data_IF_015515020829
#
_entry.id   IF_015515020829
#
_cell.length_a   1.000
_cell.length_b   1.000
_cell.length_c   1.000
_cell.angle_alpha   90.00
_cell.angle_beta   90.00
_cell.angle_gamma   90.00
#
_symmetry.space_group_name_H-M   'P 1'
#
loop_
_entity.id
_entity.type
_entity.pdbx_description
1 polymer ?
#
# COMPACT_ATOMS: atom_id res chain seq x y z
N UNK A 1 22.58 -3.69 -25.58
CA UNK A 1 22.87 -2.35 -24.63
C UNK A 1 22.58 -0.85 -25.74
N UNK A 2 23.52 -0.55 -26.78
CA UNK A 2 23.41 0.52 -27.49
C UNK A 2 22.45 0.98 -27.59
N UNK A 3 20.99 0.04 -28.54
CA UNK A 3 19.86 0.91 -28.27
C UNK A 3 19.16 1.69 -27.49
N UNK A 4 19.35 1.42 -25.52
CA UNK A 4 18.69 1.77 -24.63
C UNK A 4 19.42 2.81 -24.56
N UNK A 5 20.93 2.98 -24.97
CA UNK A 5 22.08 4.20 -24.12
C UNK A 5 21.41 5.26 -25.13
N UNK A 6 20.87 5.17 -26.69
CA UNK A 6 21.33 5.73 -27.77
C UNK A 6 19.58 6.40 -27.39
N UNK A 7 18.50 5.65 -26.50
CA UNK A 7 17.18 5.69 -26.62
C UNK A 7 17.12 7.16 -25.40
N UNK A 8 17.96 6.73 -24.28
CA UNK A 8 18.42 7.38 -22.95
C UNK A 8 19.11 9.18 -23.64
N UNK A 9 20.17 9.14 -24.60
CA UNK A 9 20.88 9.78 -24.81
C UNK A 9 19.99 10.80 -26.00
N UNK A 10 19.72 10.64 -26.58
CA UNK A 10 18.47 10.85 -27.52
C UNK A 10 17.29 11.83 -26.81
N UNK A 11 16.66 11.17 -25.76
CA UNK A 11 15.80 11.94 -24.76
C UNK A 11 16.32 13.11 -23.59
N UNK A 12 17.81 13.03 -23.49
CA UNK A 12 18.08 13.85 -22.78
C UNK A 12 18.87 14.96 -23.40
N UNK A 13 19.46 14.75 -24.99
CA UNK A 13 19.67 16.07 -25.98
C UNK A 13 18.14 16.67 -26.33
N UNK A 14 17.16 15.97 -26.71
CA UNK A 14 15.91 16.72 -26.76
C UNK A 14 15.57 17.45 -25.69
N UNK A 15 15.68 17.08 -24.07
CA UNK A 15 15.64 17.80 -23.50
C UNK A 15 16.57 19.13 -23.18
N UNK A 16 18.00 18.86 -23.46
CA UNK A 16 18.69 19.96 -23.76
C UNK A 16 18.13 20.93 -24.54
N UNK A 17 17.94 20.83 -25.61
CA UNK A 17 17.34 21.35 -26.79
C UNK A 17 16.39 21.98 -26.50
N UNK A 18 15.44 22.06 -26.02
CA UNK A 18 14.20 21.73 -25.08
C UNK A 18 14.57 23.24 -24.44
N UNK A 19 15.04 23.16 -23.51
CA UNK A 19 15.82 24.04 -22.62
C UNK A 19 16.24 25.69 -23.68
N UNK A 20 17.02 24.86 -24.27
CA UNK A 20 17.64 25.68 -25.05
C UNK A 20 17.14 26.17 -25.67
N UNK A 21 16.15 26.21 -26.25
CA UNK A 21 14.75 26.70 -27.37
C UNK A 21 13.99 27.57 -26.38
N UNK A 22 13.62 27.12 -24.94
CA UNK A 22 12.93 27.67 -24.01
C UNK A 22 13.16 28.89 -22.86
N UNK A 23 14.74 29.01 -22.71
CA UNK A 23 15.36 30.06 -22.54
C UNK A 23 16.07 30.86 -23.54
N UNK A 24 17.04 30.59 -24.11
CA UNK A 24 17.64 31.31 -25.41
C UNK A 24 17.16 32.17 -25.89
N UNK A 25 16.13 31.75 -26.74
CA UNK A 25 14.90 32.18 -28.12
C UNK A 25 14.68 33.72 -27.04
N UNK A 26 13.58 33.07 -25.93
CA UNK A 26 13.35 34.20 -25.32
C UNK A 26 14.25 35.72 -25.14
N UNK A 27 15.09 35.46 -24.35
CA UNK A 27 16.26 36.03 -24.29
C UNK A 27 17.00 36.68 -25.07
N UNK A 28 17.15 36.39 -26.58
CA UNK A 28 17.27 36.66 -27.59
C UNK A 28 16.65 37.73 -27.98
N UNK A 29 15.38 37.39 -28.40
CA UNK A 29 14.31 38.18 -28.41
C UNK A 29 13.89 39.71 -27.56
N UNK A 30 14.23 39.29 -26.20
CA UNK A 30 14.23 40.32 -25.23
C UNK A 30 15.79 41.65 -25.53
N UNK A 31 16.52 40.96 -26.22
CA UNK A 31 17.57 41.54 -26.69
C UNK A 31 17.58 42.40 -27.83
N UNK A 32 16.99 41.34 -28.97
CA UNK A 32 15.95 42.63 -29.85
C UNK A 32 15.54 43.84 -29.61
N UNK A 33 14.54 42.96 -28.78
CA UNK A 33 13.47 44.43 -28.55
C UNK A 33 13.67 45.47 -27.74
N UNK A 34 14.75 45.23 -26.61
CA UNK A 34 15.72 46.02 -25.92
C UNK A 34 16.40 46.94 -27.03
N UNK A 35 16.92 46.66 -27.89
CA UNK A 35 17.78 46.85 -29.50
C UNK A 35 17.43 48.12 -29.83
N UNK A 36 16.02 47.54 -30.77
CA UNK A 36 14.96 48.20 -31.37
C UNK A 36 14.72 49.67 -30.70
N UNK A 37 14.42 49.42 -29.32
CA UNK A 37 13.62 50.66 -28.43
C UNK A 37 14.43 51.83 -28.08
N UNK A 38 15.74 51.09 -28.03
CA UNK A 38 17.44 52.40 -28.10
C UNK A 38 16.98 52.52 -29.77
N UNK A 39 16.76 52.56 -30.95
CA UNK A 39 16.90 52.34 -32.39
C UNK A 39 16.04 53.91 -32.55
N UNK A 40 15.12 53.69 -31.57
CA UNK A 40 13.14 53.76 -31.71
C UNK A 40 12.67 54.75 -31.07
N UNK A 41 13.15 55.51 -30.00
CA UNK A 41 12.83 56.58 -28.75
C UNK A 41 11.91 57.28 -29.32
N UNK A 42 11.98 58.21 -30.17
CA UNK A 42 10.68 58.90 -30.83
C UNK A 42 9.90 58.67 -31.19
N UNK A 43 9.80 57.57 -31.94
CA UNK A 43 8.21 57.35 -32.57
C UNK A 43 7.51 56.54 -31.26
N UNK A 44 7.88 55.57 -30.32
CA UNK A 44 7.03 55.11 -29.47
C UNK A 44 6.09 55.73 -28.72
N UNK A 45 5.89 57.20 -28.94
CA UNK A 45 4.82 57.87 -28.19
C UNK A 45 3.66 57.56 -28.76
N UNK A 46 3.09 56.67 -29.50
CA UNK A 46 1.36 56.66 -30.07
C UNK A 46 1.07 55.54 -30.62
N UNK A 47 1.75 54.43 -30.52
CA UNK A 47 0.89 52.85 -30.78
C UNK A 47 1.66 52.31 -29.83
N UNK A 48 1.21 52.00 -28.50
CA UNK A 48 1.71 51.81 -27.11
C UNK A 48 1.25 50.12 -26.61
N UNK A 49 -0.11 49.72 -27.10
CA UNK A 49 -0.72 49.16 -26.60
C UNK A 49 -0.89 47.86 -27.18
N UNK A 50 -0.84 47.70 -28.68
CA UNK A 50 -1.01 46.29 -29.59
C UNK A 50 0.53 45.56 -29.31
N UNK A 51 1.43 45.93 -29.49
CA UNK A 51 2.81 45.31 -29.68
C UNK A 51 3.19 44.66 -27.80
N UNK A 52 3.20 45.57 -27.21
CA UNK A 52 3.17 44.99 -25.26
C UNK A 52 2.25 44.24 -25.00
N UNK A 53 0.73 43.59 -25.90
CA UNK A 53 -0.14 42.74 -25.39
C UNK A 53 0.42 41.48 -26.25
N UNK A 54 0.68 41.67 -27.49
CA UNK A 54 1.43 40.69 -28.32
C UNK A 54 2.66 39.72 -27.62
N UNK A 55 3.37 40.88 -26.95
CA UNK A 55 4.92 39.92 -26.46
C UNK A 55 4.23 39.29 -25.40
N UNK A 56 3.39 39.52 -24.24
CA UNK A 56 2.86 39.25 -23.27
C UNK A 56 2.28 37.96 -23.36
N UNK A 57 1.58 37.75 -24.48
CA UNK A 57 1.05 37.17 -25.05
C UNK A 57 1.52 35.51 -25.61
N UNK A 58 2.00 36.00 -26.42
CA UNK A 58 3.32 34.90 -27.13
C UNK A 58 4.41 34.39 -25.55
N UNK A 59 4.77 35.25 -24.77
CA UNK A 59 5.06 34.58 -23.24
C UNK A 59 4.42 34.09 -22.68
N UNK A 60 3.28 34.60 -22.83
CA UNK A 60 2.20 33.49 -21.49
C UNK A 60 2.22 32.02 -22.66
N UNK A 61 1.53 31.85 -23.61
CA UNK A 61 1.62 30.96 -24.23
C UNK A 61 2.58 30.07 -24.39
N UNK A 62 4.25 30.57 -24.41
CA UNK A 62 5.29 30.24 -24.39
C UNK A 62 5.27 29.13 -23.09
N UNK A 63 5.01 29.62 -22.04
CA UNK A 63 5.07 29.28 -20.60
C UNK A 63 3.94 28.06 -20.44
N UNK A 64 2.84 28.03 -20.96
CA UNK A 64 1.78 27.14 -21.38
C UNK A 64 2.01 25.81 -21.69
N UNK A 65 2.62 26.19 -23.04
CA UNK A 65 3.47 24.93 -23.36
C UNK A 65 4.47 24.18 -23.08
N UNK A 66 5.37 24.80 -22.12
CA UNK A 66 6.41 24.53 -21.57
C UNK A 66 6.11 23.91 -20.58
N UNK A 67 4.67 24.36 -19.71
CA UNK A 67 4.39 23.45 -18.52
C UNK A 67 3.13 22.58 -18.69
N UNK A 68 2.89 22.78 -19.80
CA UNK A 68 2.02 21.16 -20.32
C UNK A 68 2.58 20.31 -20.73
N UNK A 69 3.85 20.34 -21.62
CA UNK A 69 5.31 19.50 -22.08
C UNK A 69 6.12 18.95 -20.80
N UNK A 70 6.34 19.91 -19.65
CA UNK A 70 7.12 19.19 -18.64
C UNK A 70 5.42 18.62 -17.87
N UNK A 71 4.64 18.66 -17.76
CA UNK A 71 3.48 17.70 -17.50
C UNK A 71 3.79 16.56 -17.57
N UNK A 72 3.42 16.34 -18.96
CA UNK A 72 3.17 15.01 -19.88
C UNK A 72 4.62 14.14 -19.65
N UNK A 73 5.88 14.82 -20.14
CA UNK A 73 6.83 14.22 -19.85
C UNK A 73 7.11 13.47 -17.90
N UNK A 74 5.70 14.15 -17.29
CA UNK A 74 6.12 13.91 -15.90
C UNK A 74 5.51 13.05 -15.17
N UNK A 75 4.48 12.74 -16.34
CA UNK A 75 3.39 11.79 -15.94
C UNK A 75 3.60 10.41 -15.94
N UNK A 76 3.21 9.81 -14.68
CA UNK A 76 3.25 9.09 -14.29
C UNK A 76 3.09 7.84 -15.07
N UNK A 77 3.86 6.55 -15.81
CA UNK A 77 3.69 5.33 -16.51
C UNK A 77 2.31 4.42 -15.77
N UNK A 78 1.46 4.20 -16.39
CA UNK A 78 0.60 3.06 -15.51
C UNK A 78 0.92 1.84 -15.22
N UNK A 79 0.88 1.86 -13.93
CA UNK A 79 1.37 0.47 -13.77
C UNK A 79 -0.11 -0.29 -13.20
N UNK A 80 -0.23 -1.56 -13.61
CA UNK A 80 -0.67 -2.61 -13.33
C UNK A 80 -0.76 -3.63 -12.52
N UNK A 81 -2.06 -4.25 -12.30
CA UNK A 81 -1.99 -5.65 -11.50
C UNK A 81 -2.07 -6.47 -12.74
N UNK A 82 -1.44 -7.33 -13.11
CA UNK A 82 -1.51 -8.72 -14.12
C UNK A 82 -2.33 -9.91 -13.86
N UNK A 83 -1.67 -10.22 -12.77
CA UNK A 83 -2.38 -11.56 -11.93
C UNK A 83 -2.04 -11.61 -10.59
N UNK A 84 -2.14 -12.62 -9.97
CA UNK A 84 -1.67 -12.41 -8.50
C UNK A 84 -2.59 -13.79 -8.27
N UNK A 85 -1.25 -14.54 -7.02
CA UNK A 85 -1.64 -15.88 -6.47
C UNK A 85 -1.62 -16.07 -5.01
N UNK A 86 -1.93 -17.24 -4.27
CA UNK A 86 -1.84 -17.32 -2.93
C UNK A 86 -1.84 -19.07 -2.60
N UNK A 87 -1.26 -19.30 -1.99
CA UNK A 87 -1.36 -21.06 -1.58
C UNK A 87 -2.76 -21.14 -0.89
N UNK A 88 -3.01 -22.17 -1.03
CA UNK A 88 -4.54 -22.46 -0.06
C UNK A 88 -4.24 -24.43 0.27
N UNK A 89 -3.94 -24.46 1.66
CA UNK A 89 -3.40 -25.92 2.39
C UNK A 89 -4.91 -26.90 2.00
N UNK A 90 -4.18 -28.07 2.09
CA UNK A 90 -5.14 -29.06 1.97
C UNK A 90 -6.32 -29.62 2.93
N UNK A 91 -6.47 -29.94 2.92
CA UNK A 91 -8.19 -30.94 4.05
C UNK A 91 -7.54 -30.69 5.31
N UNK A 92 -5.92 -31.46 5.34
CA UNK A 92 -5.45 -31.80 6.54
C UNK A 92 -4.92 -30.80 7.55
N UNK A 93 -4.76 -29.60 6.87
CA UNK A 93 -4.82 -28.63 7.45
C UNK A 93 -6.06 -27.72 8.04
N UNK A 94 -6.71 -28.51 8.19
CA UNK A 94 -8.79 -27.93 8.44
C UNK A 94 -8.64 -28.12 10.11
N UNK A 95 -8.89 -26.95 10.97
CA UNK A 95 -9.19 -27.51 12.53
C UNK A 95 -10.11 -26.55 13.13
N UNK A 96 -10.93 -27.47 13.58
CA UNK A 96 -12.24 -27.31 14.34
C UNK A 96 -12.05 -26.57 15.15
N UNK A 97 -12.79 -24.98 16.14
CA UNK A 97 -12.09 -24.78 17.42
C UNK A 97 -12.48 -25.59 18.16
N UNK A 98 -12.74 -26.88 18.54
CA UNK A 98 -12.74 -27.81 19.20
C UNK A 98 -11.06 -27.98 19.75
N UNK A 99 -10.81 -28.22 18.16
CA UNK A 99 -9.14 -28.76 18.14
C UNK A 99 -8.23 -27.83 19.00
N UNK A 100 -8.62 -26.57 18.56
CA UNK A 100 -7.54 -25.53 19.24
C UNK A 100 -8.15 -25.80 20.64
N UNK A 101 -8.76 -25.33 20.84
CA UNK A 101 -9.19 -25.35 22.48
C UNK A 101 -8.09 -26.79 23.17
N UNK A 102 -8.69 -27.91 22.35
CA UNK A 102 -7.79 -29.68 23.29
C UNK A 102 -6.54 -29.21 23.08
N UNK A 103 -6.02 -28.77 21.87
CA UNK A 103 -4.42 -28.98 21.82
C UNK A 103 -3.78 -27.69 22.66
N UNK A 104 -4.47 -26.50 23.50
CA UNK A 104 -3.92 -25.84 24.12
C UNK A 104 -3.88 -26.12 25.27
N UNK A 105 -5.38 -27.12 25.88
CA UNK A 105 -5.17 -27.50 26.72
C UNK A 105 -3.45 -29.40 26.93
N UNK A 106 -3.60 -29.21 26.11
CA UNK A 106 -2.66 -30.09 25.62
C UNK A 106 -1.27 -30.13 25.99
N UNK A 107 -1.22 -28.74 25.53
CA UNK A 107 0.15 -28.08 25.61
C UNK A 107 0.74 -27.57 27.27
N UNK A 108 -0.09 -27.81 27.77
CA UNK A 108 -0.19 -28.46 29.46
C UNK A 108 0.72 -27.02 29.91
N UNK A 109 1.03 -25.79 29.26
CA UNK A 109 1.95 -24.41 29.75
C UNK A 109 0.92 -23.47 30.36
N UNK A 110 -0.57 -23.43 29.78
CA UNK A 110 -1.84 -22.48 30.35
C UNK A 110 -2.22 -22.57 31.52
N UNK A 111 -2.81 -21.52 31.97
CA UNK A 111 -3.72 -21.65 33.21
C UNK A 111 -4.70 -21.62 32.55
N UNK A 112 -5.70 -22.18 34.04
CA UNK A 112 -7.58 -22.26 33.09
C UNK A 112 -7.83 -20.85 32.99
N UNK A 113 -7.21 -19.41 33.61
CA UNK A 113 -7.76 -17.91 33.44
C UNK A 113 -7.40 -18.26 32.51
N UNK A 114 -5.97 -18.62 32.15
CA UNK A 114 -5.65 -17.62 30.25
C UNK A 114 -6.35 -18.68 29.55
N UNK A 115 -6.72 -20.16 29.65
CA UNK A 115 -7.09 -21.58 29.02
C UNK A 115 -8.64 -20.90 28.59
N UNK A 116 -9.58 -20.51 29.94
CA UNK A 116 -10.65 -19.29 29.83
C UNK A 116 -10.96 -18.10 28.83
N UNK A 117 -9.08 -17.09 29.39
CA UNK A 117 -9.54 -16.05 28.07
C UNK A 117 -9.30 -16.70 26.46
N UNK A 118 -8.26 -17.57 26.73
CA UNK A 118 -8.26 -17.82 24.65
C UNK A 118 -9.78 -18.74 24.18
N UNK A 119 -11.15 -19.04 24.89
CA UNK A 119 -11.72 -19.78 24.49
C UNK A 119 -12.74 -18.24 24.37
N UNK A 120 -12.61 -17.41 24.70
CA UNK A 120 -13.58 -16.13 24.65
C UNK A 120 -13.21 -15.21 23.46
N UNK A 121 -11.72 -15.46 23.12
CA UNK A 121 -11.30 -14.41 22.12
C UNK A 121 -11.85 -15.62 20.86
N UNK A 122 -11.35 -16.78 21.12
CA UNK A 122 -11.91 -18.15 19.66
C UNK A 122 -13.52 -17.71 19.45
N UNK A 123 -14.29 -17.31 20.86
CA UNK A 123 -15.89 -17.04 20.27
C UNK A 123 -15.74 -15.64 19.56
N UNK A 124 -15.39 -14.83 20.07
CA UNK A 124 -15.69 -13.40 19.60
C UNK A 124 -14.70 -13.00 18.12
N UNK A 125 -13.45 -13.91 18.21
CA UNK A 125 -12.78 -12.83 17.09
C UNK A 125 -13.29 -12.84 15.61
N UNK A 126 -14.23 -13.74 15.34
CA UNK A 126 -15.07 -13.63 14.00
C UNK A 126 -15.01 -14.92 13.29
N UNK A 127 -14.24 -16.05 13.57
CA UNK A 127 -13.34 -16.76 12.82
C UNK A 127 -14.85 -18.19 13.07
N UNK A 128 -14.82 -19.01 11.79
CA UNK A 128 -15.76 -19.98 11.57
C UNK A 128 -15.48 -21.43 12.35
N UNK A 129 -16.18 -22.05 12.45
CA UNK A 129 -16.21 -22.67 13.08
C UNK A 129 -15.25 -23.98 13.06
N UNK A 130 -14.60 -24.01 11.49
CA UNK A 130 -13.68 -24.92 10.58
C UNK A 130 -12.78 -23.76 10.53
N UNK A 131 -11.42 -24.14 10.24
CA UNK A 131 -10.28 -22.53 9.59
C UNK A 131 -9.12 -23.39 9.39
N UNK A 132 -8.31 -23.18 8.60
CA UNK A 132 -6.93 -23.33 8.22
C UNK A 132 -5.81 -23.37 8.58
N UNK A 133 -5.31 -24.25 9.44
CA UNK A 133 -4.23 -23.99 10.10
C UNK A 133 -2.37 -24.27 9.58
N UNK A 134 -1.81 -24.17 10.06
CA UNK A 134 -0.15 -24.61 9.76
C UNK A 134 -0.20 -26.08 10.75
N UNK A 135 0.43 -27.38 9.98
CA UNK A 135 0.23 -28.29 10.56
C UNK A 135 1.15 -28.41 12.19
N UNK A 136 2.28 -27.26 12.04
CA UNK A 136 2.87 -26.38 12.95
C UNK A 136 1.79 -26.57 14.67
N UNK A 137 0.75 -26.28 14.57
CA UNK A 137 -0.37 -26.36 15.45
C UNK A 137 -1.45 -27.11 15.69
N UNK A 138 -1.13 -27.88 14.41
CA UNK A 138 -2.59 -29.64 15.08
C UNK A 138 -0.88 -30.51 15.51
N UNK A 139 -0.09 -30.54 15.81
CA UNK A 139 0.61 -31.11 16.32
C UNK A 139 1.80 -30.79 17.16
N UNK A 140 2.76 -31.92 17.87
CA UNK A 140 3.75 -31.47 18.68
C UNK A 140 4.94 -31.03 17.36
N UNK A 141 4.91 -30.29 16.57
CA UNK A 141 5.97 -30.26 15.40
C UNK A 141 7.35 -29.57 15.78
N UNK A 142 8.36 -29.60 14.89
CA UNK A 142 9.39 -29.35 14.76
C UNK A 142 9.54 -27.41 15.17
N UNK A 143 10.08 -27.01 15.63
CA UNK A 143 10.43 -25.31 15.74
C UNK A 143 11.44 -24.33 15.22
N UNK A 144 12.33 -25.86 14.65
CA UNK A 144 13.53 -25.49 13.84
C UNK A 144 13.40 -24.32 12.83
N UNK A 145 14.50 -23.92 12.82
CA UNK A 145 15.24 -22.87 11.44
C UNK A 145 15.29 -23.75 9.78
N UNK A 146 14.60 -24.90 10.23
CA UNK A 146 14.68 -26.03 8.84
C UNK A 146 13.12 -26.22 8.60
N UNK A 147 12.09 -26.59 9.85
CA UNK A 147 10.95 -26.42 9.14
C UNK A 147 10.09 -25.32 8.99
N UNK A 148 10.61 -24.39 9.77
CA UNK A 148 10.04 -23.10 9.43
C UNK A 148 10.60 -22.83 7.71
N UNK A 149 11.64 -22.72 7.59
CA UNK A 149 11.97 -22.77 6.13
C UNK A 149 11.04 -23.73 5.11
N UNK A 150 10.98 -25.31 5.33
CA UNK A 150 9.83 -26.05 4.43
C UNK A 150 8.71 -25.29 4.22
N UNK A 151 8.48 -24.91 5.42
CA UNK A 151 7.00 -24.58 5.84
C UNK A 151 6.37 -22.90 5.13
N UNK A 152 7.61 -22.59 4.86
CA UNK A 152 7.78 -21.16 4.27
C UNK A 152 7.63 -21.37 2.34
N UNK A 153 8.97 -21.87 2.25
CA UNK A 153 9.47 -22.34 1.30
C UNK A 153 7.99 -22.97 0.37
N UNK A 154 7.43 -24.00 0.74
CA UNK A 154 6.41 -24.45 0.40
C UNK A 154 5.26 -23.63 0.02
N UNK A 155 4.93 -22.98 1.01
CA UNK A 155 3.70 -21.96 0.49
C UNK A 155 4.13 -21.19 0.01
N UNK A 156 4.89 -20.56 -0.18
CA UNK A 156 5.69 -19.30 -1.18
C UNK A 156 6.08 -19.84 -2.78
N UNK A 157 6.60 -20.71 -2.73
CA UNK A 157 6.87 -21.40 -3.97
C UNK A 157 5.50 -21.97 -4.54
N UNK A 158 4.45 -22.56 -3.95
CA UNK A 158 3.36 -23.02 -4.45
C UNK A 158 2.59 -21.99 -4.73
N UNK A 159 2.53 -20.65 -3.98
CA UNK A 159 2.11 -19.60 -4.57
C UNK A 159 2.47 -19.21 -6.19
N UNK A 160 3.87 -19.34 -6.32
CA UNK A 160 4.81 -18.48 -7.05
C UNK A 160 4.66 -19.18 -8.80
N UNK A 161 4.34 -20.75 -8.40
CA UNK A 161 4.28 -22.01 -9.58
C UNK A 161 3.18 -21.48 -10.14
N UNK A 162 1.37 -21.69 -9.29
CA UNK A 162 0.36 -20.84 -9.26
C UNK A 162 0.15 -19.30 -9.83
N UNK A 163 1.02 -18.93 -9.89
CA UNK A 163 1.03 -17.28 -10.53
C UNK A 163 1.86 -17.22 -12.04
N UNK A 164 3.08 -18.19 -12.26
CA UNK A 164 3.49 -17.74 -13.02
C UNK A 164 2.60 -19.02 -14.57
N UNK A 165 2.18 -20.09 -14.51
CA UNK A 165 1.23 -20.81 -15.02
C UNK A 165 -0.10 -19.94 -15.32
N UNK A 166 -0.70 -18.82 -14.69
CA UNK A 166 -1.78 -18.27 -15.11
C UNK A 166 -1.60 -16.99 -15.49
N UNK A 167 -0.33 -16.35 -15.21
CA UNK A 167 0.25 -15.22 -15.89
C UNK A 167 0.28 -15.05 -17.18
N UNK A 168 1.14 -16.59 -17.61
CA UNK A 168 2.01 -16.42 -18.37
C UNK A 168 3.58 -15.84 -18.32
N UNK A 169 3.94 -15.27 -17.49
CA UNK A 169 4.87 -14.57 -17.82
C UNK A 169 6.44 -15.25 -17.41
N UNK A 170 7.00 -15.43 -17.81
CA UNK A 170 8.56 -16.03 -17.86
C UNK A 170 9.45 -15.48 -16.72
N UNK A 171 10.00 -16.29 -15.44
CA UNK A 171 10.70 -15.96 -14.76
C UNK A 171 12.13 -15.20 -14.98
N UNK A 172 12.14 -15.26 -16.24
CA UNK A 172 13.34 -14.57 -16.97
C UNK A 172 12.99 -12.67 -17.17
N UNK A 173 11.84 -12.75 -17.25
CA UNK A 173 11.16 -11.25 -17.94
C UNK A 173 10.93 -10.60 -16.44
N UNK A 174 10.81 -10.97 -15.17
CA UNK A 174 10.58 -10.58 -13.87
C UNK A 174 11.86 -9.66 -13.80
N UNK A 175 11.90 -8.33 -13.41
CA UNK A 175 12.81 -7.57 -13.19
C UNK A 175 13.11 -7.04 -11.53
N UNK A 176 11.87 -7.00 -10.83
CA UNK A 176 11.56 -6.26 -9.90
C UNK A 176 11.25 -7.44 -9.04
N UNK A 177 11.92 -7.70 -7.78
CA UNK A 177 11.07 -8.88 -6.91
C UNK A 177 11.06 -8.25 -5.69
N UNK A 178 9.65 -8.26 -5.10
CA UNK A 178 9.45 -7.52 -3.74
C UNK A 178 8.81 -8.70 -2.77
N UNK A 179 9.73 -9.31 -1.90
CA UNK A 179 9.55 -10.27 -0.59
C UNK A 179 9.20 -9.80 0.38
N UNK A 180 8.06 -9.76 1.19
CA UNK A 180 7.54 -9.39 2.15
C UNK A 180 7.14 -10.82 3.35
N UNK A 181 7.60 -10.49 4.61
CA UNK A 181 7.50 -11.44 5.65
C UNK A 181 7.90 -10.56 6.83
N UNK A 182 6.85 -10.68 8.02
CA UNK A 182 7.50 -10.43 9.23
C UNK A 182 8.26 -11.27 10.00
N UNK A 183 7.24 -12.61 10.62
CA UNK A 183 7.90 -13.57 11.06
C UNK A 183 9.04 -14.30 10.98
N UNK A 184 9.72 -14.86 9.88
CA UNK A 184 10.78 -15.64 9.46
C UNK A 184 11.81 -14.50 7.99
N UNK A 185 12.78 -14.19 8.66
CA UNK A 185 13.55 -13.61 7.78
C UNK A 185 15.00 -14.37 8.03
N UNK A 186 15.03 -15.34 7.22
CA UNK A 186 16.34 -16.15 7.31
C UNK A 186 17.44 -15.64 6.29
N UNK A 187 18.72 -16.26 6.69
CA UNK A 187 19.82 -15.67 5.80
C UNK A 187 20.26 -17.55 5.51
N UNK A 188 20.10 -17.36 3.70
CA UNK A 188 20.10 -16.74 2.94
C UNK A 188 18.51 -16.11 3.01
N UNK A 189 18.21 -14.74 2.48
CA UNK A 189 16.83 -14.27 2.19
C UNK A 189 15.74 -15.13 1.26
N UNK A 190 14.48 -15.02 2.27
CA UNK A 190 13.33 -15.52 1.07
C UNK A 190 13.56 -14.99 -0.30
N UNK A 191 14.02 -13.23 -0.32
CA UNK A 191 13.97 -13.30 -1.94
C UNK A 191 15.22 -14.09 -2.62
N UNK A 192 16.39 -14.38 -2.14
CA UNK A 192 17.29 -15.02 -2.51
C UNK A 192 16.69 -16.46 -3.04
N UNK A 193 16.30 -17.25 -2.17
CA UNK A 193 15.32 -18.42 -2.68
C UNK A 193 14.86 -18.52 -3.72
N UNK A 194 13.76 -17.42 -3.86
CA UNK A 194 13.17 -17.44 -4.88
C UNK A 194 13.91 -17.40 -6.46
N UNK A 195 15.15 -16.37 -5.91
CA UNK A 195 15.99 -16.01 -7.49
C UNK A 195 16.78 -17.40 -7.76
N UNK A 196 17.50 -17.89 -6.55
CA UNK A 196 17.70 -19.04 -7.35
C UNK A 196 16.86 -20.12 -7.73
N UNK A 197 15.71 -20.27 -7.06
CA UNK A 197 14.75 -21.64 -7.59
C UNK A 197 14.43 -21.34 -8.95
N UNK A 198 13.58 -19.84 -9.20
CA UNK A 198 13.41 -19.90 -10.44
C UNK A 198 13.97 -19.24 -11.66
N UNK A 199 15.47 -19.07 -11.21
CA UNK A 199 16.48 -18.74 -11.81
C UNK A 199 16.17 -17.20 -13.04
N UNK A 200 15.80 -16.33 -11.84
CA UNK A 200 15.64 -15.12 -12.21
C UNK A 200 16.63 -13.91 -13.37
N UNK A 201 16.69 -13.13 -13.88
CA UNK A 201 17.35 -12.47 -14.99
C UNK A 201 18.67 -11.95 -13.67
N UNK A 202 19.96 -12.15 -13.73
CA UNK A 202 20.95 -11.61 -13.49
C UNK A 202 20.79 -10.01 -12.56
N UNK A 203 20.09 -9.13 -13.25
CA UNK A 203 19.92 -8.05 -13.34
C UNK A 203 18.95 -7.55 -12.16
N UNK A 204 17.87 -8.76 -11.85
CA UNK A 204 16.88 -8.48 -10.83
C UNK A 204 17.30 -7.38 -9.89
N UNK A 205 16.33 -6.19 -9.52
CA UNK A 205 16.39 -5.43 -8.73
C UNK A 205 15.10 -6.52 -7.51
N UNK A 206 16.36 -6.83 -6.20
CA UNK A 206 15.85 -8.14 -5.30
C UNK A 206 15.80 -7.36 -4.45
N UNK A 207 14.75 -7.42 -3.35
CA UNK A 207 14.73 -6.87 -2.02
C UNK A 207 13.60 -7.64 -1.56
N UNK A 208 13.70 -7.81 0.20
CA UNK A 208 13.57 -9.04 1.41
C UNK A 208 13.13 -7.77 2.00
N UNK A 209 11.80 -7.56 2.33
CA UNK A 209 11.15 -6.49 3.71
C UNK A 209 10.58 -7.25 4.85
N UNK A 210 11.25 -7.22 6.04
CA UNK A 210 11.24 -7.25 7.00
C UNK A 210 10.27 -6.65 8.20
N UNK A 211 9.56 -7.14 9.25
CA UNK A 211 9.56 -6.36 10.44
C UNK A 211 8.07 -5.58 10.22
N UNK A 212 7.95 -5.51 9.35
CA UNK A 212 6.58 -4.14 9.30
C UNK A 212 5.17 -4.33 9.44
N UNK A 213 4.91 -5.88 10.29
CA UNK A 213 3.39 -6.04 10.75
C UNK A 213 2.39 -6.04 9.16
N UNK A 214 1.12 -5.65 9.36
CA UNK A 214 0.01 -5.92 8.59
C UNK A 214 0.07 -4.66 7.48
N UNK A 215 0.91 -3.82 7.36
CA UNK A 215 1.00 -2.57 6.42
C UNK A 215 1.90 -3.61 4.94
N UNK A 216 2.55 -4.47 5.38
CA UNK A 216 3.81 -4.37 4.40
C UNK A 216 3.68 -5.25 3.19
N UNK A 217 2.31 -5.61 3.04
CA UNK A 217 1.76 -5.82 1.82
C UNK A 217 1.48 -4.60 0.35
N UNK A 218 0.96 -4.06 1.34
CA UNK A 218 0.87 -2.07 0.40
C UNK A 218 2.18 -1.75 0.41
N UNK A 219 3.02 -1.89 1.23
CA UNK A 219 4.46 -1.31 1.34
C UNK A 219 5.26 -1.63 0.26
N UNK A 220 4.99 -2.98 -0.16
CA UNK A 220 5.83 -3.71 -1.23
C UNK A 220 4.89 -3.30 -2.45
N UNK A 221 3.90 -2.95 -2.71
CA UNK A 221 2.72 -2.96 -3.88
C UNK A 221 3.53 -1.30 -4.10
N UNK A 222 3.64 -0.53 -3.42
CA UNK A 222 3.95 1.09 -3.72
C UNK A 222 5.73 1.01 -3.96
N UNK A 223 6.24 0.28 -3.24
CA UNK A 223 7.70 0.28 -3.34
C UNK A 223 7.85 -0.80 -5.45
N UNK A 224 7.02 -1.62 -5.15
CA UNK A 224 7.34 -2.22 -7.29
C UNK A 224 6.52 -1.10 -8.26
N UNK A 225 5.81 -0.39 -7.61
CA UNK A 225 5.26 0.76 -8.44
C UNK A 225 6.12 1.79 -8.67
N UNK A 226 6.46 2.24 -7.62
CA UNK A 226 7.75 3.53 -7.53
C UNK A 226 8.98 3.05 -8.61
N UNK A 227 9.68 1.81 -8.37
CA UNK A 227 10.62 0.76 -8.99
C UNK A 227 10.00 0.64 -10.83
N UNK A 228 8.47 0.44 -10.80
CA UNK A 228 8.65 0.26 -12.58
C UNK A 228 8.27 1.77 -12.81
N UNK A 229 8.30 2.83 -12.43
CA UNK A 229 8.65 3.86 -12.56
C UNK A 229 9.81 4.61 -13.75
N UNK A 230 10.74 3.43 -12.93
CA UNK A 230 12.55 3.51 -13.26
C UNK A 230 12.29 2.19 -14.46
N UNK A 231 11.99 1.43 -14.32
CA UNK A 231 12.34 0.11 -14.93
C UNK A 231 11.32 0.00 -15.70
N UNK A 232 10.93 0.80 -16.93
CA UNK A 232 10.28 0.51 -17.94
C UNK A 232 10.19 -0.79 -18.82
N UNK A 233 8.97 -0.94 -18.78
CA UNK A 233 9.18 -2.94 -19.80
C UNK A 233 9.54 -3.90 -19.01
N UNK A 234 8.97 -3.64 -17.71
CA UNK A 234 9.63 -5.32 -17.20
C UNK A 234 8.62 -5.43 -15.79
N UNK A 235 8.48 -6.88 -15.68
CA UNK A 235 7.27 -7.53 -14.42
C UNK A 235 8.06 -7.12 -13.43
N UNK A 236 6.80 -6.98 -12.02
CA UNK A 236 7.51 -6.77 -10.94
C UNK A 236 6.98 -7.94 -9.89
N UNK A 237 7.28 -9.24 -9.72
CA UNK A 237 6.87 -9.50 -8.66
C UNK A 237 6.99 -9.41 -7.14
N UNK A 238 5.33 -9.25 -6.64
CA UNK A 238 5.53 -9.13 -5.44
C UNK A 238 5.18 -10.21 -5.02
N UNK A 239 5.30 -10.97 -3.17
CA UNK A 239 5.39 -11.77 -2.89
C UNK A 239 5.20 -11.71 -1.36
N UNK A 240 3.98 -11.46 -0.97
CA UNK A 240 3.66 -11.82 0.60
C UNK A 240 3.87 -13.44 1.05
N UNK A 241 4.65 -13.46 2.36
CA UNK A 241 4.18 -14.76 2.84
C UNK A 241 4.47 -14.79 4.34
N UNK A 242 4.01 -15.42 5.24
CA UNK A 242 4.18 -15.32 6.68
C UNK A 242 4.01 -16.86 7.58
N UNK A 243 5.02 -16.92 8.01
CA UNK A 243 5.75 -18.17 9.21
C UNK A 243 4.08 -18.48 9.74
N UNK A 244 3.33 -19.65 9.29
CA UNK A 244 2.61 -19.91 10.42
C UNK A 244 3.44 -21.16 11.51
N UNK A 245 4.05 -21.72 11.48
CA UNK A 245 4.82 -22.14 12.46
C UNK A 245 4.84 -21.26 13.59
N UNK A 246 5.52 -19.63 13.30
CA UNK A 246 4.97 -18.61 14.83
C UNK A 246 4.22 -17.53 14.71
N UNK A 247 3.35 -17.05 13.56
CA UNK A 247 2.24 -17.13 13.43
C UNK A 247 2.01 -16.73 12.21
N UNK A 248 0.27 -16.00 11.88
CA UNK A 248 -0.64 -17.58 11.45
C UNK A 248 -1.60 -16.19 9.86
N UNK A 249 -1.93 -16.78 8.88
CA UNK A 249 -3.25 -17.27 8.51
C UNK A 249 -4.07 -16.45 7.46
N UNK A 250 -4.03 -17.49 6.00
CA UNK A 250 -5.39 -16.60 5.29
C UNK A 250 -5.46 -16.09 3.75
N UNK A 251 -6.13 -16.16 2.53
CA UNK A 251 -6.15 -15.24 1.68
C UNK A 251 -7.18 -15.71 0.41
N UNK A 252 -7.81 -14.99 -0.30
CA UNK A 252 -7.70 -15.46 -2.30
C UNK A 252 -8.81 -14.78 -3.11
N UNK A 253 -8.76 -14.39 -4.27
CA UNK A 253 -9.13 -13.94 -5.44
C UNK A 253 -10.53 -12.89 -5.79
N UNK A 254 -10.42 -11.93 -6.93
CA UNK A 254 -9.83 -12.00 -8.38
C UNK A 254 -9.46 -10.93 -8.36
N UNK A 255 -8.72 -10.51 -9.37
CA UNK A 255 -8.28 -8.79 -10.20
C UNK A 255 -8.84 -8.25 -11.09
N UNK A 256 -8.91 -7.23 -11.18
CA UNK A 256 -9.94 -6.21 -12.23
C UNK A 256 -9.01 -5.25 -12.55
N UNK A 257 -7.90 -4.63 -11.99
CA UNK A 257 -8.34 -3.04 -11.35
C UNK A 257 -6.73 -2.05 -11.61
N UNK A 258 -6.24 -1.31 -12.04
CA UNK A 258 -5.67 -0.11 -12.09
C UNK A 258 -4.91 0.73 -11.11
N UNK A 259 -3.88 0.64 -10.78
CA UNK A 259 -3.36 1.53 -9.05
C UNK A 259 -3.53 2.73 -9.32
N UNK A 260 -4.45 3.50 -9.32
CA UNK A 260 -4.09 5.26 -9.63
C UNK A 260 -3.52 5.73 -8.10
N UNK A 261 -3.94 5.44 -7.01
CA UNK A 261 -3.61 6.01 -5.58
C UNK A 261 -3.06 5.12 -4.81
N UNK A 262 -1.95 5.88 -3.85
CA UNK A 262 -1.45 4.59 -2.79
C UNK A 262 -1.35 6.36 -1.35
N UNK A 263 -1.61 5.73 -0.48
CA UNK A 263 -2.00 6.83 0.49
C UNK A 263 -1.29 5.95 2.10
N UNK A 264 -0.05 6.61 2.40
CA UNK A 264 0.40 5.24 3.98
C UNK A 264 0.39 6.94 4.78
N UNK A 265 -0.32 6.49 5.74
CA UNK A 265 -0.07 7.12 7.17
C UNK A 265 0.95 6.72 8.16
N UNK A 266 2.11 7.02 8.06
CA UNK A 266 3.24 6.60 8.98
C UNK A 266 3.69 7.42 10.25
N UNK A 267 3.64 7.24 11.60
CA UNK A 267 3.50 7.74 12.82
C UNK A 267 4.43 6.98 14.00
N UNK A 268 5.55 6.42 12.84
CA UNK A 268 6.79 5.80 14.07
C UNK A 268 7.49 6.32 14.55
N UNK A 269 7.26 7.67 14.17
CA UNK A 269 7.95 9.00 14.82
C UNK A 269 7.49 9.49 16.60
N UNK A 270 6.01 9.02 16.65
CA UNK A 270 5.30 9.30 17.99
C UNK A 270 5.51 8.15 18.69
N UNK A 271 5.91 8.13 20.31
CA UNK A 271 6.47 7.01 21.18
C UNK A 271 5.76 6.16 21.38
N UNK A 272 4.09 6.53 21.29
CA UNK A 272 2.87 6.15 22.11
C UNK A 272 2.74 5.05 20.24
N UNK A 273 2.71 5.51 19.44
CA UNK A 273 2.86 4.40 17.98
C UNK A 273 4.00 3.64 18.11
N UNK A 274 5.07 3.92 18.24
CA UNK A 274 6.00 3.16 18.42
C UNK A 274 6.20 1.65 19.44
N UNK A 275 5.52 2.33 19.95
CA UNK A 275 5.36 1.23 21.43
C UNK A 275 4.55 0.18 21.28
N UNK A 276 3.51 0.84 20.36
CA UNK A 276 2.13 0.05 20.53
C UNK A 276 2.12 -1.43 20.37
N UNK A 277 2.57 -1.82 19.60
CA UNK A 277 3.13 -3.21 19.24
C UNK A 277 4.66 -3.47 19.39
N UNK A 278 5.62 -4.16 20.16
CA UNK A 278 6.69 -4.35 20.28
C UNK A 278 7.03 -5.63 20.42
N UNK A 279 7.72 -6.15 19.59
CA UNK A 279 8.79 -7.82 20.16
C UNK A 279 9.95 -7.39 21.27
N UNK A 280 9.20 -7.95 22.19
CA UNK A 280 10.28 -8.42 23.32
C UNK A 280 10.15 -9.38 24.12
N UNK A 281 11.46 -9.93 25.50
CA UNK A 281 11.63 -10.74 25.62
C UNK A 281 10.60 -10.36 26.98
N UNK A 282 10.08 -11.59 27.87
CA UNK A 282 9.77 -11.37 29.18
C UNK A 282 10.79 -11.73 30.01
N UNK A 283 10.41 -11.96 31.64
CA UNK A 283 11.26 -11.98 32.60
C UNK A 283 11.74 -13.45 32.04
N UNK A 284 11.26 -14.32 31.90
CA UNK A 284 11.55 -15.80 31.45
C UNK A 284 12.73 -16.40 30.24
N UNK A 285 12.51 -14.85 29.91
CA UNK A 285 13.35 -14.85 28.43
C UNK A 285 12.69 -15.69 27.41
N UNK A 286 11.28 -15.51 27.23
CA UNK A 286 10.84 -15.89 25.87
C UNK A 286 10.29 -15.13 25.12
N UNK A 287 10.51 -15.20 24.14
CA UNK A 287 10.35 -13.80 23.23
C UNK A 287 9.08 -13.55 22.73
N UNK A 288 8.24 -12.87 22.88
CA UNK A 288 6.60 -12.60 22.53
C UNK A 288 6.35 -11.34 22.15
N UNK A 289 5.24 -10.96 21.73
CA UNK A 289 4.63 -9.25 21.66
C UNK A 289 4.11 -8.81 22.56
N UNK A 290 4.23 -7.47 23.12
CA UNK A 290 3.47 -6.92 23.79
C UNK A 290 2.40 -6.12 23.08
N UNK A 291 1.66 -5.59 23.75
CA UNK A 291 0.51 -4.71 23.09
C UNK A 291 0.34 -3.83 24.18
N UNK A 292 0.29 -2.84 23.82
CA UNK A 292 0.06 -1.04 24.38
C UNK A 292 -1.60 -1.30 24.37
N UNK A 293 -1.73 -0.41 26.17
CA UNK A 293 -3.52 -0.43 26.15
C UNK A 293 -3.83 0.73 25.37
N UNK A 294 -2.76 1.68 24.35
CA UNK A 294 -3.36 2.58 23.94
C UNK A 294 -3.89 2.31 22.32
N UNK A 295 -2.98 0.80 22.00
CA UNK A 295 -2.93 0.63 20.46
C UNK A 295 -4.32 0.59 20.24
N UNK A 296 -5.55 0.45 20.37
CA UNK A 296 -6.48 0.92 19.48
C UNK A 296 -7.19 2.21 19.35
N UNK A 297 -6.67 3.34 20.37
CA UNK A 297 -7.10 4.83 20.64
C UNK A 297 -5.73 5.16 19.26
N UNK A 298 -4.77 4.97 19.66
CA UNK A 298 -3.55 5.25 18.45
C UNK A 298 -4.19 4.56 17.16
N UNK A 299 -4.61 3.27 16.55
CA UNK A 299 -5.24 2.60 15.50
C UNK A 299 -6.33 3.69 15.03
N UNK A 300 -7.02 4.23 15.87
CA UNK A 300 -8.36 5.19 16.01
C UNK A 300 -7.86 6.46 15.14
N UNK A 301 -6.55 7.05 15.85
CA UNK A 301 -6.10 8.47 15.24
C UNK A 301 -5.21 7.90 14.14
N UNK A 302 -4.63 6.59 13.62
CA UNK A 302 -4.16 6.88 12.64
C UNK A 302 -4.81 6.94 10.81
N UNK A 303 -5.81 5.94 11.53
CA UNK A 303 -7.60 5.64 10.62
C UNK A 303 -7.98 6.64 9.86
N UNK A 304 -8.69 7.23 11.04
CA UNK A 304 -9.24 9.15 10.77
C UNK A 304 -8.32 9.99 9.79
N UNK A 305 -6.98 10.39 10.86
CA UNK A 305 -6.05 10.74 9.28
C UNK A 305 -5.83 10.26 8.55
N UNK A 306 -5.61 8.90 7.83
CA UNK A 306 -5.77 8.82 6.40
C UNK A 306 -6.87 8.91 5.91
N UNK A 307 -7.90 8.63 6.62
CA UNK A 307 -9.41 8.47 5.73
C UNK A 307 -9.20 10.49 5.47
N UNK A 308 -8.85 11.10 6.57
CA UNK A 308 -8.84 12.65 6.30
C UNK A 308 -8.10 12.99 5.34
N UNK A 309 -6.97 12.49 5.12
CA UNK A 309 -6.01 12.67 3.90
C UNK A 309 -6.39 12.22 2.17
N UNK A 310 -7.20 10.77 2.40
CA UNK A 310 -7.85 10.04 1.22
C UNK A 310 -9.14 10.71 0.45
N UNK A 311 -10.03 11.35 1.47
CA UNK A 311 -11.10 12.19 0.93
C UNK A 311 -10.84 13.33 0.16
N UNK A 312 -9.79 14.15 -0.26
CA UNK A 312 -9.49 15.19 -0.97
C UNK A 312 -9.18 14.54 -2.20
N UNK A 313 -8.41 13.30 -2.23
CA UNK A 313 -8.41 12.69 -3.88
C UNK A 313 -8.87 11.65 -4.42
N UNK A 314 -10.04 11.86 -3.71
CA UNK A 314 -10.97 10.22 -4.59
C UNK A 314 -12.32 10.95 -4.48
N UNK A 315 -13.28 11.78 -3.71
CA UNK A 315 -14.22 12.13 -3.40
C UNK A 315 -14.99 13.10 -4.86
N UNK A 316 -15.78 12.85 -4.57
CA UNK A 316 -16.35 14.17 -5.99
C UNK A 316 -16.39 15.43 -5.07
N UNK A 317 -16.43 16.66 -6.36
CA UNK A 317 -16.75 18.16 -5.30
C UNK A 317 -17.89 18.08 -4.71
N UNK A 318 -19.27 17.94 -4.34
CA UNK A 318 -20.32 17.96 -3.61
C UNK A 318 -19.86 17.49 -2.61
N UNK A 319 -19.33 16.53 -2.10
CA UNK A 319 -18.94 15.87 -1.14
C UNK A 319 -17.87 16.84 -0.51
N UNK A 320 -16.88 17.02 -0.70
CA UNK A 320 -15.55 18.02 -0.57
C UNK A 320 -16.47 19.49 -0.23
N UNK A 321 -17.30 19.67 -0.86
CA UNK A 321 -17.88 21.14 -0.35
C UNK A 321 -18.87 20.96 0.92
N UNK A 322 -19.63 20.19 0.92
CA UNK A 322 -20.23 19.56 2.44
C UNK A 322 -19.67 19.23 3.46
N UNK A 323 -18.33 18.52 3.20
CA UNK A 323 -17.57 18.56 4.04
C UNK A 323 -16.93 19.51 4.60
N UNK A 324 -16.29 20.67 3.70
CA UNK A 324 -15.61 22.15 4.48
C UNK A 324 -17.30 23.28 4.90
N UNK A 325 -18.14 22.96 4.59
CA UNK A 325 -19.25 23.83 5.00
C UNK A 325 -19.57 23.09 6.85
N UNK A 326 -19.47 21.95 6.40
CA UNK A 326 -19.72 21.07 8.10
C UNK A 326 -18.18 21.11 9.01
N UNK A 327 -17.07 21.34 8.45
CA UNK A 327 -16.13 22.15 8.89
C UNK A 327 -15.76 23.62 9.00
N UNK A 328 -16.80 24.12 8.97
CA UNK A 328 -16.93 25.70 8.76
C UNK A 328 -17.46 26.02 10.28
N UNK A 329 -19.00 25.33 9.55
CA UNK A 329 -20.37 25.41 10.74
C UNK A 329 -19.54 25.03 12.17
N UNK A 330 -19.44 23.89 11.74
CA UNK A 330 -18.69 23.68 13.19
C UNK A 330 -17.63 24.43 13.95
N UNK A 331 -16.96 25.26 13.42
CA UNK A 331 -15.52 26.08 13.87
C UNK A 331 -16.90 27.42 14.14
N UNK A 332 -17.69 27.56 13.62
CA UNK A 332 -18.63 29.18 13.77
C UNK A 332 -19.61 28.49 15.37
N UNK A 333 -19.81 27.68 15.15
CA UNK A 333 -20.60 26.72 16.25
C UNK A 333 -19.76 27.05 17.54
N UNK A 334 -18.04 26.32 17.32
CA UNK A 334 -17.64 26.27 18.99
C UNK A 334 -17.28 27.91 19.33
N UNK A 335 -17.66 29.01 18.32
CA UNK A 335 -17.07 30.29 18.46
C UNK A 335 -18.03 31.33 19.33
N UNK A 336 -19.09 30.50 19.53
CA UNK A 336 -20.39 31.26 20.20
C UNK A 336 -21.55 30.74 19.41
N UNK A 337 -22.39 30.14 18.55
CA UNK A 337 -23.55 30.30 18.35
C UNK A 337 -24.28 29.01 19.06
N UNK A 338 -25.75 29.19 19.65
CA UNK A 338 -26.36 28.33 19.93
C UNK A 338 -26.61 26.83 19.82
N UNK A 339 -26.66 26.96 18.10
CA UNK A 339 -26.59 25.67 17.71
C UNK A 339 -25.70 24.55 17.26
N UNK A 340 -25.37 23.76 18.35
CA UNK A 340 -24.25 22.90 18.73
C UNK A 340 -24.45 21.69 17.54
N UNK A 341 -23.76 21.57 16.26
CA UNK A 341 -23.53 20.41 15.63
C UNK A 341 -22.77 19.55 15.95
N UNK A 342 -23.41 18.63 16.66
CA UNK A 342 -22.92 17.58 17.43
C UNK A 342 -22.42 16.33 16.71
N UNK A 343 -22.88 15.89 15.60
CA UNK A 343 -21.76 14.81 15.23
C UNK A 343 -21.28 15.33 13.85
N UNK A 344 -19.64 15.39 13.27
CA UNK A 344 -19.16 15.49 12.39
C UNK A 344 -19.97 15.24 11.14
N UNK A 345 -19.34 16.01 9.51
CA UNK A 345 -20.04 15.04 8.36
C UNK A 345 -18.81 14.11 8.17
N UNK A 346 -19.00 12.91 7.80
CA UNK A 346 -18.71 11.62 7.31
C UNK A 346 -18.70 11.66 5.93
N UNK A 347 -17.57 12.12 4.83
CA UNK A 347 -18.15 11.87 2.99
C UNK A 347 -18.48 10.58 2.70
N UNK A 348 -19.80 10.54 1.79
CA UNK A 348 -20.34 9.14 1.26
C UNK A 348 -19.16 8.51 0.38
N UNK A 349 -17.92 7.75 1.07
CA UNK A 349 -16.98 7.22 0.13
C UNK A 349 -17.73 6.25 -0.66
N UNK A 350 -19.13 5.53 -0.66
CA UNK A 350 -19.13 4.75 -1.66
C UNK A 350 -19.49 5.42 -3.14
N UNK A 351 -19.38 6.86 -2.90
CA UNK A 351 -19.44 7.72 -4.60
C UNK A 351 -18.19 7.69 -4.89
N UNK A 352 -17.04 7.70 -4.52
CA UNK A 352 -15.96 7.21 -4.84
C UNK A 352 -15.13 5.53 -5.14
N UNK A 353 -15.76 4.78 -4.57
CA UNK A 353 -15.67 3.74 -4.72
C UNK A 353 -16.60 2.06 -5.03
N UNK A 354 -16.55 1.67 -5.85
CA UNK A 354 -17.99 0.44 -6.24
C UNK A 354 -17.70 -0.39 -5.12
N UNK A 355 -16.11 -0.90 -4.94
CA UNK A 355 -15.85 -2.16 -4.18
C UNK A 355 -14.99 -1.75 -2.71
N UNK A 356 -14.71 -2.06 -1.92
CA UNK A 356 -13.85 -1.90 -0.74
C UNK A 356 -13.06 -3.57 -0.45
N UNK A 357 -12.00 -3.27 -0.41
CA UNK A 357 -10.85 -4.41 0.45
C UNK A 357 -10.22 -3.94 1.70
N UNK A 358 -10.49 -4.32 2.55
CA UNK A 358 -10.46 -3.91 4.21
C UNK A 358 -9.31 -5.72 4.71
N UNK A 359 -7.95 -4.75 4.77
CA UNK A 359 -7.38 -5.55 5.78
C UNK A 359 -8.23 -6.60 7.00
N UNK A 360 -8.21 -7.71 7.05
CA UNK A 360 -8.74 -8.52 7.77
C UNK A 360 -8.29 -8.74 9.60
N UNK A 361 -7.70 -7.40 9.79
CA UNK A 361 -7.14 -7.51 10.91
C UNK A 361 -7.37 -7.82 12.50
N UNK A 362 -8.87 -8.26 11.90
CA UNK A 362 -9.50 -8.63 13.64
C UNK A 362 -11.13 -8.16 13.17
N UNK A 363 -12.20 -9.13 14.44
CA UNK A 363 -13.55 -8.41 13.67
C UNK A 363 -13.65 -7.14 14.41
N UNK A 364 -13.43 -6.86 15.63
CA UNK A 364 -13.34 -5.31 15.74
C UNK A 364 -13.11 -3.80 14.98
N UNK A 365 -12.01 -4.53 14.15
CA UNK A 365 -11.36 -3.57 13.00
C UNK A 365 -12.46 -3.37 11.86
N UNK A 366 -12.76 -4.00 11.29
CA UNK A 366 -14.06 -4.45 10.43
C UNK A 366 -15.31 -3.82 11.33
N UNK A 367 -15.52 -4.07 12.13
CA UNK A 367 -16.72 -3.52 13.17
C UNK A 367 -16.82 -2.08 13.09
N UNK A 368 -15.48 -1.94 13.44
CA UNK A 368 -15.42 0.32 13.78
C UNK A 368 -15.39 0.46 12.11
N UNK A 369 -14.96 -0.07 11.12
CA UNK A 369 -14.81 0.33 9.71
C UNK A 369 -16.19 0.53 8.98
N UNK A 370 -16.59 -0.39 9.14
CA UNK A 370 -18.33 -0.28 8.63
C UNK A 370 -19.60 0.82 9.28
N UNK A 371 -18.97 0.70 10.80
CA UNK A 371 -19.47 2.37 11.05
C UNK A 371 -19.22 3.48 10.07
N UNK A 372 -17.53 3.72 10.89
CA UNK A 372 -17.02 4.88 10.77
C UNK A 372 -17.26 5.27 9.31
N UNK A 373 -17.72 4.51 8.40
CA UNK A 373 -17.64 4.92 7.12
C UNK A 373 -18.89 4.63 6.44
N UNK A 374 -20.02 4.44 6.94
CA UNK A 374 -21.47 4.03 6.41
C UNK A 374 -21.17 3.02 5.20
N UNK A 375 -20.39 1.82 5.40
CA UNK A 375 -20.23 0.39 4.55
C UNK A 375 -21.61 -0.69 5.11
N UNK A 376 -21.97 -0.88 3.98
CA UNK A 376 -23.11 -2.20 3.92
C UNK A 376 -22.53 -3.18 3.81
N UNK A 377 -23.12 -4.29 4.37
CA UNK A 377 -22.87 -5.87 4.80
C UNK A 377 -22.07 -6.48 3.61
N UNK A 378 -22.62 -5.80 2.47
CA UNK A 378 -22.29 -6.52 1.19
C UNK A 378 -21.34 -5.57 0.35
N UNK A 379 -20.28 -4.97 0.96
CA UNK A 379 -19.29 -3.99 0.72
C UNK A 379 -18.09 -5.13 1.78
N UNK A 380 -18.60 -5.16 3.02
CA UNK A 380 -17.58 -5.63 4.20
C UNK A 380 -17.80 -7.54 3.84
N UNK A 381 -18.58 -8.04 2.96
CA UNK A 381 -18.33 -9.74 3.48
C UNK A 381 -17.71 -10.17 2.55
N UNK A 382 -16.40 -9.64 1.84
CA UNK A 382 -15.25 -10.28 1.46
C UNK A 382 -14.41 -10.43 2.48
N UNK A 383 -14.21 -9.54 3.35
CA UNK A 383 -13.12 -9.00 4.41
C UNK A 383 -13.54 -9.87 5.72
N UNK A 384 -15.30 -10.00 5.82
CA UNK A 384 -15.43 -10.33 7.12
C UNK A 384 -15.64 -12.35 6.64
N UNK A 385 -15.71 -12.38 5.22
CA UNK A 385 -15.64 -13.78 4.62
C UNK A 385 -14.21 -14.76 5.17
N UNK A 386 -12.98 -14.21 4.44
CA UNK A 386 -11.79 -14.30 4.57
C UNK A 386 -11.59 -14.11 6.22
N UNK A 387 -12.00 -13.08 7.10
CA UNK A 387 -11.54 -13.47 8.57
C UNK A 387 -12.16 -14.80 9.07
N UNK A 388 -13.12 -15.66 8.31
CA UNK A 388 -14.21 -16.35 8.89
C UNK A 388 -13.68 -17.77 8.25
N UNK A 389 -13.79 -17.76 7.12
CA UNK A 389 -13.05 -19.71 6.40
C UNK A 389 -11.85 -19.61 6.45
N UNK A 390 -10.62 -18.47 6.43
CA UNK A 390 -9.75 -18.12 7.00
C UNK A 390 -9.00 -17.06 8.36
N UNK A 391 -7.96 -17.12 8.28
CA UNK A 391 -7.80 -16.21 9.65
C UNK A 391 -6.93 -14.98 8.61
N UNK A 392 -7.20 -13.59 9.63
CA UNK A 392 -6.13 -12.62 9.27
C UNK A 392 -4.34 -13.24 9.38
N UNK A 393 -3.97 -13.19 8.21
CA UNK A 393 -2.49 -12.97 8.15
C UNK A 393 -2.78 -11.30 8.19
N UNK A 394 -1.62 -10.62 8.97
CA UNK A 394 -0.59 -9.18 8.82
C UNK A 394 -0.51 -9.01 7.15
N UNK A 395 -0.24 -10.07 6.22
CA UNK A 395 0.00 -9.85 4.91
C UNK A 395 -0.81 -10.53 3.62
N UNK A 396 -1.63 -11.62 3.78
CA UNK A 396 -1.98 -12.02 2.43
C UNK A 396 -3.59 -11.69 2.01
N UNK A 397 -4.22 -10.92 3.11
CA UNK A 397 -5.43 -10.51 3.14
C UNK A 397 -5.84 -9.51 2.61
N UNK A 398 -4.43 -8.78 1.58
CA UNK A 398 -4.70 -7.72 0.92
C UNK A 398 -3.84 -7.79 -0.33
N UNK A 399 -3.93 -9.35 -0.52
CA UNK A 399 -2.64 -9.49 -2.38
C UNK A 399 -3.19 -9.41 -3.03
#
# INVERSE_FOLDING_TARGET
MSSIQNVQLATSLFRYAIYLFLVVVPVLFIKIGIQDIISNVQNYLFDESSSLLLLLTISALGCVLAISTVRVMRSPRHVYLLDFACYKPGSDHECPKELTMKLSVAYGKFTEESLNFQRKILERSGYGQRTYVATALLEKSDQSMAAAREETEAAMFGAIDDLLDKSRVEAREIGVLVVNSSTFNPTPSLSAAIVNRYKLRGNVSSFNLGGMGCSAGLIALDLAKDLLQVHSHSYALIVSTENTTRNWYGDRRRAKYQLCHVLRTNRASDDRCYRSVFQQEDEQNIVGVSLSRDLTAVAGEVLKENITKLGPLVLPLSEKLQFLANLIARKVSAAGAKTAVKKPYVPDFKLAFEHFCIHAGGRGVLDQLEESLNLTERLMEPSRMTLYRLINTPFNTLS
#
